data_IF_240161533325
#
_entry.id   IF_240161533325
#
_cell.length_a   1.000
_cell.length_b   1.000
_cell.length_c   1.000
_cell.angle_alpha   90.00
_cell.angle_beta   90.00
_cell.angle_gamma   90.00
#
_symmetry.space_group_name_H-M   'P 1'
#
loop_
_entity.id
_entity.type
_entity.pdbx_description
1 polymer ?
#
# COMPACT_ATOMS: atom_id res chain seq x y z
N UNK A 1 -4.61 -27.17 3.84
CA UNK A 1 -4.25 -27.19 2.08
C UNK A 1 -5.08 -26.24 1.18
N UNK A 2 -4.96 -25.00 1.07
CA UNK A 2 -5.60 -24.18 0.05
C UNK A 2 -5.35 -24.17 -0.94
N UNK A 3 -5.06 -24.47 -2.26
CA UNK A 3 -5.32 -24.81 -3.34
C UNK A 3 -4.12 -23.31 -3.92
N UNK A 4 -2.78 -24.28 -4.03
CA UNK A 4 -1.93 -24.03 -5.10
C UNK A 4 -2.61 -24.01 -6.85
N UNK A 5 -3.05 -23.11 -7.22
CA UNK A 5 -3.00 -23.06 -8.64
C UNK A 5 -4.01 -21.71 -9.40
N UNK A 6 -4.22 -20.93 -8.58
CA UNK A 6 -5.10 -19.76 -9.10
C UNK A 6 -3.89 -18.86 -9.65
N UNK A 7 -2.57 -18.49 -8.89
CA UNK A 7 -1.68 -17.66 -9.36
C UNK A 7 -0.64 -18.21 -10.61
N UNK A 8 -1.15 -18.04 -11.84
CA UNK A 8 -0.33 -18.37 -12.73
C UNK A 8 -1.89 -17.81 -14.21
N UNK A 9 -2.34 -17.74 -13.83
CA UNK A 9 -3.52 -16.47 -15.01
C UNK A 9 -2.67 -14.84 -15.14
N UNK A 10 -2.44 -14.93 -16.38
CA UNK A 10 -2.05 -12.77 -16.05
C UNK A 10 -3.50 -12.67 -17.10
N UNK A 11 -3.40 -11.55 -16.91
CA UNK A 11 -4.61 -11.06 -17.90
C UNK A 11 -3.63 -9.71 -18.68
N UNK A 12 -4.88 -8.87 -19.48
CA UNK A 12 -4.09 -7.98 -20.08
C UNK A 12 -4.68 -6.63 -19.61
N UNK A 13 -3.76 -6.02 -19.38
CA UNK A 13 -3.97 -4.50 -19.06
C UNK A 13 -3.64 -3.42 -19.80
N UNK A 14 -4.68 -2.28 -20.44
CA UNK A 14 -3.94 -1.93 -21.74
C UNK A 14 -4.28 0.12 -20.99
N UNK A 15 -3.12 0.58 -20.90
CA UNK A 15 -3.55 1.91 -20.42
C UNK A 15 -2.43 3.05 -21.15
N UNK A 16 -3.34 4.14 -21.24
CA UNK A 16 -2.31 5.69 -21.83
C UNK A 16 -1.95 6.14 -20.93
N UNK A 17 -0.49 6.30 -20.35
CA UNK A 17 0.46 7.20 -20.06
C UNK A 17 1.11 8.24 -20.92
N UNK A 18 1.59 9.40 -19.95
CA UNK A 18 1.93 10.69 -20.83
C UNK A 18 3.57 9.94 -21.41
N UNK A 19 4.09 10.76 -22.40
CA UNK A 19 5.14 10.13 -22.93
C UNK A 19 6.16 10.05 -22.18
N UNK A 20 6.46 11.30 -21.69
CA UNK A 20 7.91 11.22 -20.76
C UNK A 20 7.63 10.09 -19.15
N UNK A 21 6.56 9.33 -19.11
CA UNK A 21 6.30 8.58 -17.94
C UNK A 21 6.68 7.43 -18.51
N UNK A 22 6.32 7.13 -19.98
CA UNK A 22 6.69 5.81 -20.60
C UNK A 22 8.71 6.18 -21.10
N UNK A 23 9.19 7.22 -21.33
CA UNK A 23 10.95 7.19 -21.69
C UNK A 23 11.01 6.93 -20.37
N UNK A 24 10.77 7.54 -19.59
CA UNK A 24 11.22 6.85 -17.63
C UNK A 24 11.39 5.53 -17.74
N UNK A 25 9.83 4.79 -17.86
CA UNK A 25 9.84 3.05 -17.71
C UNK A 25 10.94 2.51 -18.75
N UNK A 26 11.14 2.77 -19.93
CA UNK A 26 12.00 2.55 -21.24
C UNK A 26 13.73 2.62 -20.17
N UNK A 27 13.93 3.79 -19.68
CA UNK A 27 15.37 3.87 -19.04
C UNK A 27 15.22 2.65 -17.95
N UNK A 28 14.58 2.99 -17.17
CA UNK A 28 14.51 1.66 -16.27
C UNK A 28 14.41 -0.03 -16.00
N UNK A 29 13.93 0.02 -17.50
CA UNK A 29 13.99 -1.07 -18.18
C UNK A 29 15.39 -1.86 -18.39
N UNK A 30 16.16 -1.14 -19.23
CA UNK A 30 17.19 -0.47 -20.06
C UNK A 30 18.20 -1.19 -18.50
N UNK A 31 17.89 -0.56 -17.64
CA UNK A 31 19.21 -0.23 -16.44
C UNK A 31 19.13 -1.72 -15.97
N UNK A 32 17.76 -2.18 -15.45
CA UNK A 32 17.13 -2.82 -14.63
C UNK A 32 17.63 -4.70 -15.39
N UNK A 33 17.79 -4.61 -16.69
CA UNK A 33 17.61 -5.75 -17.34
C UNK A 33 16.14 -6.14 -17.51
N UNK A 34 15.39 -5.54 -16.71
CA UNK A 34 13.43 -6.49 -16.64
C UNK A 34 12.92 -5.68 -17.89
N UNK A 35 11.93 -6.60 -18.29
CA UNK A 35 10.77 -5.95 -19.42
C UNK A 35 10.05 -5.15 -18.56
N UNK A 36 9.33 -3.64 -19.68
CA UNK A 36 8.34 -3.03 -19.11
C UNK A 36 7.17 -3.52 -18.59
N UNK A 37 6.61 -4.53 -19.14
CA UNK A 37 5.80 -5.03 -18.40
C UNK A 37 6.02 -5.90 -17.04
N UNK A 38 7.22 -6.63 -16.45
CA UNK A 38 7.13 -7.24 -15.46
C UNK A 38 7.21 -6.00 -14.38
N UNK A 39 7.72 -4.45 -14.65
CA UNK A 39 8.31 -3.66 -13.85
C UNK A 39 6.82 -2.72 -13.87
N UNK A 40 5.92 -2.97 -14.58
CA UNK A 40 4.84 -2.14 -14.69
C UNK A 40 3.98 -3.02 -13.76
N UNK A 41 3.82 -4.47 -13.74
CA UNK A 41 2.93 -5.44 -12.65
C UNK A 41 4.02 -5.28 -11.25
N UNK A 42 4.91 -5.20 -10.97
CA UNK A 42 5.55 -4.72 -9.84
C UNK A 42 5.22 -3.86 -8.97
N UNK A 43 5.79 -2.63 -9.87
CA UNK A 43 4.54 -1.26 -9.46
C UNK A 43 3.19 -1.00 -9.03
N UNK A 44 2.20 -2.13 -10.02
CA UNK A 44 1.23 -1.72 -9.52
C UNK A 44 0.61 -2.99 -8.32
N UNK A 45 1.68 -3.81 -7.88
CA UNK A 45 1.48 -4.75 -6.60
C UNK A 45 1.94 -3.67 -5.20
N UNK A 46 3.19 -3.42 -5.37
CA UNK A 46 3.66 -2.20 -4.74
C UNK A 46 2.50 -1.28 -4.00
N UNK A 47 1.95 0.09 -5.61
CA UNK A 47 1.31 0.45 -5.06
C UNK A 47 -0.18 -0.37 -4.92
N UNK A 48 -1.05 -1.50 -5.05
CA UNK A 48 -2.18 -2.09 -4.51
C UNK A 48 -2.25 -2.45 -2.81
N UNK A 49 -0.42 -3.05 -2.37
CA UNK A 49 -0.16 -3.34 -1.56
C UNK A 49 -0.60 -2.23 -0.19
N UNK A 50 0.07 -1.20 -0.90
CA UNK A 50 0.32 0.00 -0.16
C UNK A 50 -1.06 0.50 0.25
N UNK A 51 -2.02 0.81 -0.57
CA UNK A 51 -2.95 1.37 -0.51
C UNK A 51 -4.43 0.37 0.28
N UNK A 52 -4.34 -0.73 -0.10
CA UNK A 52 -4.75 -1.61 0.55
C UNK A 52 -4.76 -1.84 2.20
N UNK A 53 -3.77 -1.61 2.45
CA UNK A 53 -3.29 -1.36 4.27
C UNK A 53 -3.67 -0.46 4.85
N UNK A 54 -4.05 0.39 3.60
CA UNK A 54 -4.22 1.78 4.19
C UNK A 54 -5.91 2.06 4.14
N UNK A 55 -6.33 1.39 3.63
CA UNK A 55 -8.11 0.96 3.62
C UNK A 55 -8.54 0.34 4.83
N UNK A 56 -7.79 -1.04 4.89
CA UNK A 56 -7.84 -1.90 5.95
C UNK A 56 -7.77 -1.00 7.46
N UNK A 57 -6.63 -0.02 7.35
CA UNK A 57 -6.74 0.08 9.13
C UNK A 57 -7.44 1.54 8.81
N UNK A 58 -7.97 2.13 7.72
CA UNK A 58 -8.90 3.55 8.11
C UNK A 58 -10.62 2.44 8.27
N UNK A 59 -11.04 1.30 7.78
CA UNK A 59 -11.76 1.04 7.97
C UNK A 59 -12.14 0.14 9.32
N UNK A 60 -11.13 0.14 10.02
CA UNK A 60 -11.09 -0.34 11.20
C UNK A 60 -11.19 0.55 12.09
N UNK A 61 -10.55 1.35 11.82
CA UNK A 61 -10.29 2.88 13.02
C UNK A 61 -11.78 3.26 13.22
N UNK A 62 -12.67 3.44 12.14
CA UNK A 62 -14.20 3.81 11.71
C UNK A 62 -14.85 2.55 12.16
N UNK A 63 -14.83 1.20 12.82
CA UNK A 63 -15.45 0.40 13.20
C UNK A 63 -15.32 0.59 14.67
N UNK A 64 -14.17 0.92 15.01
CA UNK A 64 -13.62 1.03 16.53
C UNK A 64 -14.12 2.33 17.03
N UNK A 65 -14.58 3.39 16.54
CA UNK A 65 -15.10 4.55 16.88
C UNK A 65 -16.35 4.79 16.28
N UNK A 66 -17.47 3.83 15.63
CA UNK A 66 -18.45 3.57 15.77
C UNK A 66 -18.69 2.72 16.97
N UNK A 67 -18.22 2.02 17.85
CA UNK A 67 -17.99 0.69 18.54
C UNK A 67 -17.69 1.79 20.06
N UNK A 68 -17.81 3.24 19.68
CA UNK A 68 -16.95 3.95 20.97
C UNK A 68 -16.23 3.36 21.57
N UNK A 69 -15.13 2.79 20.86
CA UNK A 69 -13.96 2.28 21.38
C UNK A 69 -12.41 3.05 21.61
N UNK A 70 -12.90 4.21 22.25
CA UNK A 70 -12.18 5.82 22.53
C UNK A 70 -11.33 5.26 23.54
N UNK A 71 -9.98 5.44 23.54
CA UNK A 71 -9.20 5.46 24.70
C UNK A 71 -9.57 7.47 26.14
N UNK A 72 -9.86 6.30 27.00
CA UNK A 72 -10.47 7.10 27.88
C UNK A 72 -9.43 8.50 28.30
N UNK A 73 -9.67 9.21 29.25
CA UNK A 73 -9.04 10.82 29.38
C UNK A 73 -7.85 10.17 30.24
N UNK A 74 -7.84 9.02 31.28
CA UNK A 74 -6.83 8.69 32.00
C UNK A 74 -5.52 8.14 31.02
N UNK A 75 -5.76 7.38 30.39
CA UNK A 75 -5.00 6.70 28.58
C UNK A 75 -4.54 7.45 28.06
N UNK A 76 -5.15 8.76 27.96
CA UNK A 76 -5.08 9.78 27.27
C UNK A 76 -3.87 10.62 27.90
N UNK A 77 -3.83 10.94 29.38
CA UNK A 77 -3.14 11.73 29.97
C UNK A 77 -1.89 11.14 30.26
N UNK A 78 -2.19 9.65 30.59
CA UNK A 78 -1.01 8.81 30.55
C UNK A 78 -0.04 8.53 29.37
N UNK A 79 -0.79 8.56 28.11
CA UNK A 79 0.63 9.05 26.85
C UNK A 79 1.11 10.22 26.57
N UNK A 80 0.22 11.04 27.26
CA UNK A 80 0.86 12.52 27.12
C UNK A 80 2.10 13.03 27.53
N UNK A 81 1.91 12.04 29.04
CA UNK A 81 3.25 12.27 29.87
C UNK A 81 3.89 11.23 29.77
N UNK A 82 3.97 10.34 28.92
CA UNK A 82 5.41 9.55 28.78
C UNK A 82 5.50 10.05 27.35
N UNK A 83 5.33 10.70 26.84
CA UNK A 83 5.66 11.06 25.44
C UNK A 83 6.52 12.49 25.39
N UNK A 84 6.13 13.04 26.72
CA UNK A 84 6.78 14.36 26.57
C UNK A 84 8.13 14.87 26.73
N UNK A 85 8.93 15.41 25.61
CA UNK A 85 10.41 15.33 25.56
C UNK A 85 10.72 15.38 26.93
N UNK A 86 11.46 14.25 27.69
CA UNK A 86 12.73 14.33 28.66
C UNK A 86 13.30 15.82 28.26
N UNK A 87 13.47 16.60 28.61
CA UNK A 87 14.85 17.71 28.37
C UNK A 87 16.24 16.79 28.64
#
# INVERSE_FOLDING_TARGET
MVETAEDSRTALVTVRVPVALRERLDALAHATKRSRSFLCAEALVEYLEMQAWQIEEIEKALQEADAGDFATEEEQQTLFRARAPTD
#
